data_IF_947953322166
#
_entry.id   IF_947953322166
#
_cell.length_a   1.000
_cell.length_b   1.000
_cell.length_c   1.000
_cell.angle_alpha   90.00
_cell.angle_beta   90.00
_cell.angle_gamma   90.00
#
_symmetry.space_group_name_H-M   'P 1'
#
loop_
_entity.id
_entity.type
_entity.pdbx_description
1 polymer ?
#
# COMPACT_ATOMS: atom_id res chain seq x y z
N UNK A 1 0.02 20.10 4.91
CA UNK A 1 -1.05 19.56 4.83
C UNK A 1 -1.12 18.40 3.76
N UNK A 2 -0.89 17.14 3.99
CA UNK A 2 -0.79 15.70 3.19
C UNK A 2 -2.40 15.91 2.51
N UNK A 3 -2.40 16.01 0.82
CA UNK A 3 -3.41 15.89 0.00
C UNK A 3 -3.36 14.22 -0.31
N UNK A 4 -3.32 13.33 0.58
CA UNK A 4 -2.99 12.26 0.05
C UNK A 4 -4.80 11.23 -0.46
N UNK A 5 -5.87 12.16 0.48
CA UNK A 5 -7.29 11.77 -0.11
C UNK A 5 -7.76 12.15 -1.56
N UNK A 6 -6.65 13.17 -2.35
CA UNK A 6 -7.30 13.16 -4.08
C UNK A 6 -6.62 11.72 -4.55
N UNK A 7 -5.92 11.48 -4.56
CA UNK A 7 -5.29 9.89 -4.75
C UNK A 7 -6.41 8.72 -4.90
N UNK A 8 -6.94 8.72 -3.46
CA UNK A 8 -7.69 7.65 -3.14
C UNK A 8 -9.22 7.90 -3.63
N UNK A 9 -10.04 8.94 -3.90
CA UNK A 9 -10.98 9.16 -4.88
C UNK A 9 -10.75 8.48 -6.48
N UNK A 10 -10.06 8.72 -6.90
CA UNK A 10 -9.70 8.15 -8.07
C UNK A 10 -9.91 6.47 -8.15
N UNK A 11 -9.21 5.94 -7.62
CA UNK A 11 -9.17 4.10 -7.08
C UNK A 11 -10.24 3.42 -6.73
N UNK A 12 -11.14 4.58 -6.53
CA UNK A 12 -12.82 3.95 -5.79
C UNK A 12 -13.68 3.75 -6.58
N UNK A 13 -13.44 4.21 -7.76
CA UNK A 13 -14.23 4.11 -9.01
C UNK A 13 -13.83 2.86 -9.98
N UNK A 14 -12.51 2.49 -10.18
CA UNK A 14 -11.82 1.66 -10.65
C UNK A 14 -12.46 0.35 -9.96
N UNK A 15 -12.41 0.03 -8.62
CA UNK A 15 -12.61 -0.95 -8.00
C UNK A 15 -14.52 -1.13 -7.97
N UNK A 16 -15.34 -0.17 -8.12
CA UNK A 16 -16.97 -0.72 -8.11
C UNK A 16 -17.59 -1.66 -8.92
N UNK A 17 -16.76 -1.99 -10.01
CA UNK A 17 -17.00 -3.39 -10.82
C UNK A 17 -16.59 -4.51 -10.77
N UNK A 18 -15.48 -4.92 -10.02
CA UNK A 18 -15.06 -6.17 -10.30
C UNK A 18 -15.60 -7.56 -9.55
N UNK A 19 -16.70 -7.63 -9.74
CA UNK A 19 -17.12 -9.19 -9.26
C UNK A 19 -16.36 -9.92 -9.96
N UNK A 20 -15.12 -10.55 -9.93
CA UNK A 20 -14.19 -11.63 -10.27
C UNK A 20 -14.97 -12.97 -9.30
N UNK A 21 -15.85 -13.83 -9.96
CA UNK A 21 -16.13 -15.18 -9.65
C UNK A 21 -14.35 -15.84 -9.76
N UNK A 22 -14.00 -16.42 -8.90
CA UNK A 22 -13.13 -18.01 -9.04
C UNK A 22 -13.64 -18.82 -8.68
N UNK A 23 -13.57 -19.80 -8.89
CA UNK A 23 -14.48 -21.08 -8.50
C UNK A 23 -13.75 -22.23 -8.08
N UNK A 24 -13.71 -22.65 -7.01
CA UNK A 24 -13.06 -24.13 -6.09
C UNK A 24 -11.84 -23.68 -5.86
N UNK A 25 -11.28 -24.82 -4.42
CA UNK A 25 -11.99 -26.13 -4.41
C UNK A 25 -12.45 -25.93 -3.30
N UNK A 26 -13.18 -26.72 -2.48
CA UNK A 26 -13.64 -27.45 -1.15
C UNK A 26 -14.15 -26.73 -0.10
N UNK A 27 -15.31 -26.50 -0.08
CA UNK A 27 -16.90 -27.19 1.09
C UNK A 27 -15.95 -28.53 1.78
N UNK A 28 -14.54 -27.71 3.01
CA UNK A 28 -14.23 -28.59 4.06
C UNK A 28 -14.72 -28.66 5.50
N UNK A 29 -15.08 -28.91 6.14
CA UNK A 29 -16.12 -29.05 7.29
C UNK A 29 -15.01 -28.46 8.53
N UNK A 30 -15.71 -27.91 9.54
CA UNK A 30 -14.93 -27.06 10.54
C UNK A 30 -14.88 -28.15 11.74
N UNK A 31 -13.48 -28.90 11.85
CA UNK A 31 -12.67 -29.75 12.75
C UNK A 31 -11.13 -30.18 12.47
N UNK A 32 -10.75 -29.68 13.29
CA UNK A 32 -8.75 -29.67 13.66
C UNK A 32 -8.06 -29.99 12.14
N UNK A 33 -7.93 -29.22 11.58
CA UNK A 33 -7.33 -28.63 10.40
C UNK A 33 -6.08 -28.89 10.32
N UNK A 34 -5.73 -30.00 8.88
CA UNK A 34 -4.45 -30.27 8.32
C UNK A 34 -3.69 -29.09 8.01
N UNK A 35 -2.45 -28.67 7.77
CA UNK A 35 -1.62 -27.50 7.71
C UNK A 35 -2.10 -26.87 6.39
N UNK A 36 -2.81 -25.85 6.20
CA UNK A 36 -3.33 -24.99 5.13
C UNK A 36 -1.88 -24.11 4.22
N UNK A 37 -1.80 -23.88 2.82
CA UNK A 37 -1.11 -23.33 2.42
C UNK A 37 -0.74 -22.12 2.62
N UNK A 38 -1.88 -21.18 3.36
CA UNK A 38 -2.42 -19.97 3.09
C UNK A 38 -2.15 -19.49 4.72
N UNK A 39 -1.84 -18.62 4.46
CA UNK A 39 -1.49 -17.71 6.31
C UNK A 39 -2.72 -17.00 6.24
N UNK A 40 -3.54 -16.69 5.24
CA UNK A 40 -4.69 -15.35 5.67
C UNK A 40 -5.99 -16.52 5.15
N UNK A 41 -6.35 -16.89 6.03
CA UNK A 41 -8.09 -17.98 5.89
C UNK A 41 -8.77 -17.49 6.50
N UNK A 42 -10.13 -18.06 6.08
CA UNK A 42 -11.50 -17.83 6.64
C UNK A 42 -11.70 -18.54 7.77
N UNK A 43 -12.35 -18.44 8.77
CA UNK A 43 -13.43 -19.41 9.59
C UNK A 43 -13.25 -21.11 9.04
N UNK A 44 -14.15 -20.53 7.98
CA UNK A 44 -13.77 -22.48 7.03
C UNK A 44 -12.60 -22.38 6.32
N UNK A 45 -11.75 -21.48 6.45
CA UNK A 45 -10.23 -21.68 6.10
C UNK A 45 -9.91 -21.90 4.46
N UNK A 46 -10.61 -21.55 3.59
CA UNK A 46 -10.05 -21.32 2.73
C UNK A 46 -9.27 -20.20 2.53
N UNK A 47 -8.83 -19.93 1.64
CA UNK A 47 -8.07 -18.50 1.31
C UNK A 47 -9.21 -16.95 1.66
N UNK A 48 -8.52 -16.18 2.64
CA UNK A 48 -9.62 -15.03 2.41
C UNK A 48 -9.29 -14.25 1.13
N UNK A 49 -10.83 -14.28 0.25
CA UNK A 49 -10.85 -13.53 -0.79
C UNK A 49 -10.42 -11.83 -0.68
N UNK A 50 -10.27 -11.09 -1.57
CA UNK A 50 -9.89 -9.53 -1.77
C UNK A 50 -11.20 -8.81 -1.18
N UNK A 51 -12.16 -9.26 -1.84
CA UNK A 51 -13.64 -8.66 -1.35
C UNK A 51 -14.04 -8.91 -0.12
N UNK A 52 -13.82 -9.78 0.48
CA UNK A 52 -13.90 -10.14 2.10
C UNK A 52 -12.89 -8.65 2.89
N UNK A 53 -11.73 -9.20 2.57
CA UNK A 53 -10.81 -7.74 2.99
C UNK A 53 -11.18 -6.52 2.69
N UNK A 54 -11.91 -6.00 1.53
CA UNK A 54 -12.64 -5.12 1.60
C UNK A 54 -13.86 -4.60 2.22
N UNK A 55 -14.51 -5.89 2.52
CA UNK A 55 -15.63 -6.00 3.52
C UNK A 55 -15.49 -4.98 5.23
N UNK A 56 -14.36 -6.11 5.47
CA UNK A 56 -13.54 -5.95 7.08
C UNK A 56 -13.42 -4.54 6.74
N UNK A 57 -12.33 -3.92 6.08
CA UNK A 57 -11.99 -2.84 5.52
C UNK A 57 -13.10 -1.62 5.91
N UNK A 58 -14.06 -1.71 4.97
CA UNK A 58 -15.18 -0.67 5.59
C UNK A 58 -15.53 -1.13 6.81
N UNK A 59 -15.89 -1.58 7.26
CA UNK A 59 -16.18 -1.91 8.70
C UNK A 59 -15.23 -1.20 10.06
N UNK A 60 -13.97 -1.41 9.45
CA UNK A 60 -13.28 -0.56 10.17
C UNK A 60 -13.03 0.46 9.89
N UNK A 61 -12.84 1.14 8.57
CA UNK A 61 -13.07 2.57 8.47
C UNK A 61 -14.58 3.32 9.73
N UNK A 62 -15.94 2.46 9.31
CA UNK A 62 -16.88 2.86 10.00
C UNK A 62 -16.66 3.11 11.18
N UNK A 63 -16.27 1.95 12.03
CA UNK A 63 -15.72 2.25 12.96
C UNK A 63 -14.76 3.17 14.04
N UNK A 64 -14.08 4.07 12.97
CA UNK A 64 -13.09 4.41 12.76
C UNK A 64 -13.56 6.15 12.76
N UNK A 65 -14.56 5.88 12.54
CA UNK A 65 -15.53 7.46 11.64
C UNK A 65 -14.61 8.10 10.62
N UNK A 66 -13.79 6.73 9.86
CA UNK A 66 -13.27 7.56 8.77
C UNK A 66 -14.06 7.43 7.15
N UNK A 67 -14.00 8.00 6.01
CA UNK A 67 -14.49 8.09 4.80
C UNK A 67 -14.36 6.58 4.04
N UNK A 68 -15.71 6.35 3.87
CA UNK A 68 -16.13 5.04 3.36
C UNK A 68 -15.26 5.04 1.66
N UNK A 69 -14.78 5.86 1.32
CA UNK A 69 -14.04 5.79 -0.02
C UNK A 69 -12.47 5.41 -0.11
N UNK A 70 -11.84 5.20 1.38
CA UNK A 70 -10.83 5.07 1.30
C UNK A 70 -10.63 3.24 1.03
N UNK A 71 -9.56 2.89 0.35
CA UNK A 71 -9.51 1.67 0.01
C UNK A 71 -8.19 0.95 0.76
N UNK A 72 -7.91 -0.33 0.94
CA UNK A 72 -6.42 -0.97 1.58
C UNK A 72 -5.31 -0.60 0.45
N UNK A 73 -5.60 0.11 -0.80
CA UNK A 73 -4.61 0.62 -1.86
C UNK A 73 -4.12 1.72 -1.21
N UNK A 74 -5.05 2.52 -0.71
CA UNK A 74 -4.44 4.20 0.23
C UNK A 74 -3.55 3.85 1.15
N UNK A 75 -3.46 2.70 1.84
CA UNK A 75 -2.91 2.56 3.08
C UNK A 75 -1.38 2.22 2.50
N UNK A 76 -0.99 1.94 0.95
CA UNK A 76 -0.13 1.45 0.58
C UNK A 76 0.36 2.80 -0.27
N UNK A 77 0.14 3.38 -0.16
CA UNK A 77 -0.11 5.11 -0.50
C UNK A 77 0.68 5.80 0.73
N UNK A 78 0.05 5.64 1.80
CA UNK A 78 0.16 6.24 3.00
C UNK A 78 1.98 5.62 3.30
N UNK A 79 2.02 4.49 3.49
CA UNK A 79 3.28 3.81 3.59
C UNK A 79 4.62 4.55 2.68
N UNK A 80 4.33 4.32 0.89
CA UNK A 80 5.63 5.22 0.06
C UNK A 80 5.72 6.36 0.47
N UNK A 81 4.57 7.25 1.12
CA UNK A 81 4.85 8.71 1.19
C UNK A 81 5.26 8.44 2.38
N UNK A 82 5.18 8.18 3.72
CA UNK A 82 6.02 8.44 5.36
C UNK A 82 7.11 7.98 4.69
N UNK A 83 7.47 7.23 3.89
CA UNK A 83 8.77 6.57 3.94
C UNK A 83 9.58 7.08 2.87
N UNK A 84 9.04 7.57 1.99
CA UNK A 84 9.99 8.89 0.93
C UNK A 84 10.40 10.09 2.05
N UNK A 85 9.41 10.61 2.70
CA UNK A 85 9.50 11.58 3.99
C UNK A 85 10.52 11.53 4.59
N UNK A 86 10.50 10.45 5.69
CA UNK A 86 11.35 10.02 6.63
C UNK A 86 12.87 9.64 5.48
N UNK A 87 13.06 8.81 4.96
CA UNK A 87 14.63 8.23 4.41
C UNK A 87 15.11 9.22 3.62
N UNK A 88 14.84 10.34 3.16
CA UNK A 88 15.54 11.55 2.49
C UNK A 88 15.20 11.06 0.76
N UNK A 89 14.03 10.53 0.72
CA UNK A 89 14.37 10.29 -1.32
C UNK A 89 14.41 9.21 -1.68
N UNK A 90 14.83 8.32 -0.53
CA UNK A 90 15.52 7.40 -1.83
C UNK A 90 14.53 6.10 -2.43
N UNK A 91 14.20 6.89 -3.86
CA UNK A 91 13.08 6.37 -4.32
C UNK A 91 13.32 4.67 -4.45
N UNK A 92 14.51 4.69 -4.55
CA UNK A 92 14.83 2.84 -5.58
C UNK A 92 14.68 2.07 -4.14
N UNK A 93 14.88 2.38 -3.08
CA UNK A 93 14.93 1.85 -1.50
C UNK A 93 12.90 1.40 -1.81
N UNK A 94 12.27 2.90 -2.04
CA UNK A 94 10.97 2.67 -1.45
C UNK A 94 10.16 1.52 -2.66
N UNK A 95 10.77 2.03 -3.84
CA UNK A 95 10.51 0.98 -5.04
C UNK A 95 11.04 -0.95 -4.91
N UNK A 96 11.57 -0.54 -4.09
CA UNK A 96 11.97 -2.37 -3.67
C UNK A 96 10.84 -2.87 -2.64
N UNK A 97 10.56 -1.95 -1.66
CA UNK A 97 9.85 -2.72 -0.72
C UNK A 97 8.31 -2.25 -0.97
N UNK A 98 8.17 -1.78 -2.12
CA UNK A 98 6.76 -1.85 -2.93
C UNK A 98 6.92 -2.95 -3.97
N UNK A 99 7.69 -3.18 -4.10
CA UNK A 99 7.46 -4.73 -5.23
C UNK A 99 7.06 -4.14 -6.88
N UNK A 100 7.54 -2.65 -7.09
CA UNK A 100 7.37 -2.54 -8.01
C UNK A 100 8.57 -2.40 -8.98
N UNK A 101 7.61 -3.47 -10.13
CA UNK A 101 8.76 -4.09 -11.38
C UNK A 101 9.75 -2.99 -11.86
N UNK A 102 9.54 -1.35 -11.93
CA UNK A 102 10.14 -0.55 -12.54
C UNK A 102 10.07 0.73 -11.34
N UNK A 103 11.18 1.43 -11.48
CA UNK A 103 11.29 2.39 -10.47
C UNK A 103 10.32 3.55 -10.92
N UNK A 104 10.13 3.80 -11.92
CA UNK A 104 9.45 4.70 -12.78
C UNK A 104 8.16 4.58 -12.23
N UNK A 105 7.77 3.61 -12.05
CA UNK A 105 6.20 3.54 -11.09
C UNK A 105 5.77 4.52 -9.60
N UNK A 106 6.98 4.22 -9.49
CA UNK A 106 7.37 4.93 -7.88
C UNK A 106 7.30 6.09 -7.90
N UNK A 107 8.21 6.47 -9.18
CA UNK A 107 8.41 8.20 -9.47
C UNK A 107 7.67 8.55 -9.83
N UNK A 108 6.83 8.37 -10.74
CA UNK A 108 5.15 8.71 -11.68
C UNK A 108 4.37 9.30 -10.28
N UNK A 109 4.05 8.12 -9.40
CA UNK A 109 3.10 8.16 -7.87
C UNK A 109 3.22 9.47 -7.17
N UNK A 110 4.66 9.40 -6.52
CA UNK A 110 5.04 9.89 -5.80
C UNK A 110 6.28 10.68 -5.51
N UNK A 111 6.83 11.24 -7.25
CA UNK A 111 7.83 12.63 -6.89
C UNK A 111 7.33 13.48 -6.36
N UNK A 112 5.78 14.11 -6.83
CA UNK A 112 5.04 15.27 -5.86
C UNK A 112 5.62 15.59 -5.07
N UNK A 113 5.58 14.30 -3.91
CA UNK A 113 6.01 14.48 -2.70
C UNK A 113 7.44 14.44 -2.22
N UNK A 114 8.21 14.46 -2.95
CA UNK A 114 9.25 14.09 -2.80
C UNK A 114 9.89 16.05 -2.54
N UNK A 115 10.23 16.02 -0.75
CA UNK A 115 10.74 17.77 -1.12
C UNK A 115 12.06 17.38 -1.57
N UNK A 116 12.27 18.97 -2.20
CA UNK A 116 13.55 18.59 -2.70
C UNK A 116 14.90 18.88 -2.05
N UNK A 117 15.42 18.01 -2.25
CA UNK A 117 16.70 17.85 -0.74
C UNK A 117 17.18 19.15 -0.76
N UNK A 118 17.63 20.07 -0.19
CA UNK A 118 18.32 21.29 -0.60
C UNK A 118 19.45 20.90 -0.51
N UNK A 119 20.41 22.13 -0.95
CA UNK A 119 21.92 22.07 -1.34
C UNK A 119 22.62 22.25 -0.05
N UNK A 120 22.13 20.99 1.24
CA UNK A 120 22.88 21.04 1.93
C UNK A 120 24.08 20.21 1.75
N UNK A 121 24.12 18.78 1.34
CA UNK A 121 24.60 17.76 0.97
C UNK A 121 25.74 18.31 0.05
N UNK A 122 25.49 19.09 -0.74
CA UNK A 122 26.90 19.89 -1.80
C UNK A 122 27.88 20.27 -0.57
N UNK A 123 27.21 21.11 0.57
CA UNK A 123 28.31 21.67 1.02
C UNK A 123 28.74 20.76 2.11
N UNK A 124 28.53 19.68 2.49
CA UNK A 124 29.14 19.08 3.14
C UNK A 124 30.06 18.35 2.40
N UNK A 125 30.22 18.05 0.96
CA UNK A 125 31.54 17.72 0.36
C UNK A 125 32.38 19.18 0.01
N UNK A 126 32.01 20.24 0.29
CA UNK A 126 32.78 21.43 -0.15
C UNK A 126 33.77 21.29 0.92
N UNK A 127 33.86 20.80 2.10
CA UNK A 127 34.42 20.94 3.53
C UNK A 127 35.66 19.96 3.49
N UNK A 128 35.73 19.17 2.58
CA UNK A 128 36.68 17.32 3.19
C UNK A 128 38.06 17.92 1.59
N UNK A 129 37.98 18.93 0.91
CA UNK A 129 38.76 19.15 -0.43
C UNK A 129 40.01 20.10 -0.12
N UNK A 130 39.68 20.84 1.38
CA UNK A 130 40.87 22.17 1.17
C UNK A 130 41.46 21.69 2.51
N UNK A 131 42.27 20.45 2.22
CA UNK A 131 43.75 20.95 3.58
C UNK A 131 44.33 19.93 2.04
#
# INVERSE_FOLDING_TARGET
>A
MLHASDCCQEDSLKYAGDGVRRRGPGDAPVGVRAPVPYFFVTTNGTPVGADEIRKVFKRVLQAAGLPRHFTPHCLRHTYASLLLQEDGGRLLYVSRQLGHANVTITADTYAKWIRPVGRGVVNALAISSVV
#
